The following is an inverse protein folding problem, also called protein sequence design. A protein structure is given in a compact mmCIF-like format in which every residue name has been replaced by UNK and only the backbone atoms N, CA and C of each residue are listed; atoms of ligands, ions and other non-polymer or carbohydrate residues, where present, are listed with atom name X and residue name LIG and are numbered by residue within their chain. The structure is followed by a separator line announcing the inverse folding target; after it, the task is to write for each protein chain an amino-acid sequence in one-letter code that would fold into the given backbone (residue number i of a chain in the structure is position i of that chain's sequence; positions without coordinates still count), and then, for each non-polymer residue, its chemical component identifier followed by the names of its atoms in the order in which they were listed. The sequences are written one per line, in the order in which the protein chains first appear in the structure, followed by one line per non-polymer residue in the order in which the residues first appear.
data_IF_322189712762
#
_entry.id   IF_322189712762
#
_cell.length_a   1.000
_cell.length_b   1.000
_cell.length_c   1.000
_cell.angle_alpha   90.00
_cell.angle_beta   90.00
_cell.angle_gamma   90.00
#
_symmetry.space_group_name_H-M   'P 1'
#
loop_
_entity.id
_entity.type
_entity.pdbx_description
1 polymer ?
#
# COMPACT_ATOMS: atom_id res chain seq x y z
N UNK A 1 -13.75 4.03 -16.73
CA UNK A 1 -12.24 3.85 -16.11
C UNK A 1 -12.03 2.16 -15.92
N UNK A 2 -11.20 1.82 -16.39
CA UNK A 2 -10.65 0.09 -16.44
C UNK A 2 -8.85 0.48 -15.86
N UNK A 3 -9.04 -0.56 -14.97
CA UNK A 3 -7.36 -0.36 -13.97
C UNK A 3 -6.60 -0.99 -15.51
N UNK A 4 -5.34 -0.99 -15.27
CA UNK A 4 -4.43 -0.96 -16.79
C UNK A 4 -4.47 -2.72 -17.06
N UNK A 5 -4.86 -3.47 -16.37
CA UNK A 5 -5.52 -5.55 -16.56
C UNK A 5 -6.66 -5.46 -17.52
N UNK A 6 -7.05 -4.00 -17.98
CA UNK A 6 -8.71 -3.92 -17.92
C UNK A 6 -9.34 -4.46 -17.53
N UNK A 7 -9.64 -4.45 -15.86
CA UNK A 7 -10.61 -4.73 -15.03
C UNK A 7 -11.58 -3.55 -14.86
N UNK A 8 -12.75 -3.05 -15.01
CA UNK A 8 -13.54 -1.91 -14.28
C UNK A 8 -13.36 -1.88 -12.91
N UNK A 9 -12.85 -0.45 -12.73
CA UNK A 9 -12.34 -0.12 -11.42
C UNK A 9 -13.71 0.04 -10.38
N UNK A 10 -15.15 -0.07 -11.50
CA UNK A 10 -16.57 0.27 -10.37
C UNK A 10 -16.46 -1.98 -9.54
N UNK A 11 -15.73 -2.62 -10.08
CA UNK A 11 -15.31 -4.26 -9.67
C UNK A 11 -14.76 -4.24 -8.71
N UNK A 12 -14.05 -2.86 -8.22
CA UNK A 12 -13.02 -2.62 -7.15
C UNK A 12 -13.60 -2.13 -6.27
N UNK A 13 -13.82 -2.44 -5.36
CA UNK A 13 -14.09 -1.60 -4.11
C UNK A 13 -12.49 -1.05 -3.44
N UNK A 14 -12.30 0.03 -3.32
CA UNK A 14 -10.53 0.97 -2.99
C UNK A 14 -11.64 1.87 -1.25
N UNK A 15 -10.67 1.28 -0.42
CA UNK A 15 -10.56 1.93 0.99
C UNK A 15 -9.21 2.11 1.59
N UNK A 16 -8.80 3.58 2.49
CA UNK A 16 -8.12 3.73 2.61
C UNK A 16 -7.71 3.97 4.09
N UNK A 17 -6.56 4.01 4.23
CA UNK A 17 -6.46 3.98 6.16
C UNK A 17 -5.23 4.86 6.01
N UNK A 18 -5.28 6.17 7.23
CA UNK A 18 -4.51 7.11 7.86
C UNK A 18 -3.66 6.35 8.86
N UNK A 19 -2.17 5.94 7.96
CA UNK A 19 -1.31 4.92 9.35
C UNK A 19 -0.04 5.82 9.59
N UNK A 20 0.33 5.74 10.75
CA UNK A 20 1.63 6.77 11.67
C UNK A 20 2.88 6.43 10.98
N UNK A 21 3.24 5.00 10.78
CA UNK A 21 4.26 4.34 10.31
C UNK A 21 3.89 2.66 10.73
N UNK A 22 5.36 2.12 9.98
CA UNK A 22 5.03 0.86 9.97
C UNK A 22 4.74 0.08 10.93
N UNK A 23 4.82 0.07 12.64
CA UNK A 23 4.47 -1.33 13.25
C UNK A 23 2.90 -0.74 13.44
N UNK A 24 2.49 0.43 13.16
CA UNK A 24 0.75 0.30 13.25
C UNK A 24 0.10 -0.40 11.99
N UNK A 25 1.04 -0.34 10.93
CA UNK A 25 0.48 -0.75 9.56
C UNK A 25 0.09 -2.14 9.83
N UNK A 26 1.24 -2.96 10.56
CA UNK A 26 1.22 -4.15 11.28
C UNK A 26 0.15 -4.68 11.96
N UNK A 27 -0.20 -3.88 12.80
CA UNK A 27 -1.37 -4.15 13.94
C UNK A 27 -2.63 -3.78 13.31
N UNK A 28 -2.55 -2.82 12.66
CA UNK A 28 -3.80 -2.70 11.80
C UNK A 28 -4.39 -3.81 9.86
N UNK A 29 -3.09 -4.58 9.71
CA UNK A 29 -3.32 -5.28 9.01
C UNK A 29 -3.42 -6.87 9.63
N UNK A 30 -3.13 -6.92 10.88
CA UNK A 30 -3.41 -7.92 12.02
C UNK A 30 -5.05 -7.82 12.02
N UNK A 31 -5.53 -7.00 12.52
CA UNK A 31 -6.94 -6.58 12.84
C UNK A 31 -7.42 -6.92 11.74
N UNK A 32 -7.52 -6.49 10.46
CA UNK A 32 -8.23 -6.48 9.35
C UNK A 32 -8.02 -8.11 8.98
N UNK A 33 -7.24 -9.00 8.99
CA UNK A 33 -7.04 -10.22 8.31
C UNK A 33 -7.76 -11.61 9.48
N UNK A 34 -7.67 -10.89 10.84
CA UNK A 34 -8.55 -11.43 12.38
C UNK A 34 -10.01 -11.30 12.11
N UNK A 35 -10.68 -10.02 11.61
CA UNK A 35 -12.21 -9.60 11.79
C UNK A 35 -12.92 -9.95 10.27
N UNK A 36 -11.95 -10.05 8.92
CA UNK A 36 -12.65 -10.48 7.61
C UNK A 36 -12.06 -12.03 7.49
N UNK A 37 -13.17 -12.79 7.05
CA UNK A 37 -13.11 -14.13 6.57
C UNK A 37 -13.12 -14.49 5.13
N UNK A 38 -13.55 -13.11 4.73
CA UNK A 38 -13.61 -12.76 3.39
C UNK A 38 -12.27 -12.93 2.53
N UNK A 39 -11.47 -12.60 3.46
CA UNK A 39 -9.81 -12.13 3.30
C UNK A 39 -9.20 -13.01 3.34
N UNK A 40 -9.54 -14.22 1.97
CA UNK A 40 -8.96 -15.69 1.39
C UNK A 40 -7.72 -15.79 0.66
N UNK A 41 -7.92 -14.42 -0.19
CA UNK A 41 -6.70 -14.95 -1.34
C UNK A 41 -5.95 -13.64 -1.74
N UNK A 42 -4.71 -13.02 -0.69
CA UNK A 42 -4.83 -11.86 -0.69
C UNK A 42 -3.78 -11.57 -1.46
N UNK A 43 -3.31 -10.34 -2.05
CA UNK A 43 -1.36 -9.91 -2.22
C UNK A 43 -1.28 -8.90 -1.84
N UNK A 44 -0.21 -8.86 -1.26
CA UNK A 44 -0.19 -7.71 -0.30
C UNK A 44 1.45 -7.26 -1.03
N UNK A 45 1.36 -5.76 -1.16
CA UNK A 45 2.93 -4.61 -2.02
C UNK A 45 2.88 -4.04 -1.15
N UNK A 46 4.53 -4.26 -2.16
CA UNK A 46 5.58 -3.32 -0.85
C UNK A 46 6.31 -2.89 -1.67
N UNK A 47 7.21 -1.78 -1.32
CA UNK A 47 7.70 -0.89 -2.88
C UNK A 47 9.27 -1.62 -2.64
N UNK A 48 9.52 -2.30 -1.89
CA UNK A 48 11.32 -3.26 -1.95
C UNK A 48 11.63 -4.26 -1.14
N UNK A 49 12.30 -4.90 -1.84
CA UNK A 49 12.77 -6.46 -0.90
C UNK A 49 12.67 -6.68 0.75
N UNK A 50 13.54 -5.38 1.33
CA UNK A 50 13.76 -5.14 3.05
C UNK A 50 12.55 -5.37 2.93
N UNK A 51 12.07 -4.33 2.89
CA UNK A 51 10.09 -4.63 3.66
C UNK A 51 9.48 -5.51 3.44
N UNK A 52 9.62 -6.53 2.31
CA UNK A 52 8.94 -7.75 1.86
C UNK A 52 9.77 -8.39 3.08
N UNK A 53 10.84 -8.35 3.48
CA UNK A 53 11.45 -9.20 4.81
C UNK A 53 11.40 -9.35 5.67
N UNK A 54 10.77 -7.78 5.90
CA UNK A 54 10.49 -7.33 7.14
C UNK A 54 8.69 -7.26 7.67
N UNK A 55 8.52 -7.09 6.86
CA UNK A 55 7.01 -7.46 6.46
C UNK A 55 6.52 -8.86 6.91
N UNK A 56 7.13 -10.29 6.03
CA UNK A 56 6.86 -11.67 5.65
C UNK A 56 7.56 -12.32 7.20
N UNK A 57 8.56 -11.47 8.11
CA UNK A 57 8.62 -12.15 9.18
C UNK A 57 7.92 -11.51 10.18
N UNK A 58 7.25 -10.71 10.37
CA UNK A 58 6.45 -10.10 11.12
C UNK A 58 5.13 -10.45 11.39
N UNK A 59 4.31 -11.09 10.11
CA UNK A 59 2.97 -11.22 9.56
C UNK A 59 3.24 -12.96 9.90
N UNK A 60 4.94 -13.46 9.94
CA UNK A 60 4.61 -15.25 10.24
C UNK A 60 4.66 -15.13 11.30
N UNK A 61 5.22 -14.13 12.50
CA UNK A 61 5.44 -14.44 13.58
C UNK A 61 3.93 -14.67 14.06
N UNK A 62 2.88 -13.88 13.52
CA UNK A 62 1.44 -13.86 13.62
C UNK A 62 0.51 -14.84 13.12
N UNK A 63 0.41 -15.29 11.98
CA UNK A 63 0.16 -16.08 11.08
C UNK A 63 0.75 -17.47 10.38
N UNK A 64 1.44 -17.93 11.29
CA UNK A 64 2.81 -18.92 10.77
C UNK A 64 1.98 -19.64 9.42
N UNK A 65 2.51 -19.71 8.46
CA UNK A 65 2.72 -20.68 7.04
C UNK A 65 1.86 -20.02 6.57
N UNK A 66 0.97 -19.13 7.22
CA UNK A 66 0.01 -18.40 6.10
C UNK A 66 0.13 -17.69 5.15
N UNK A 67 1.26 -17.09 4.76
CA UNK A 67 1.65 -16.40 3.73
C UNK A 67 3.10 -16.49 3.15
N UNK A 68 3.44 -16.35 2.25
CA UNK A 68 4.48 -16.24 1.25
C UNK A 68 4.98 -14.79 0.88
N UNK A 69 6.52 -14.82 0.84
CA UNK A 69 6.95 -13.33 -0.08
C UNK A 69 7.84 -13.84 -0.83
N UNK A 70 7.78 -13.14 -2.27
CA UNK A 70 8.63 -13.09 -3.59
C UNK A 70 9.16 -11.74 -3.60
N UNK A 71 10.68 -11.86 -3.46
CA UNK A 71 10.96 -10.50 -4.68
C UNK A 71 12.22 -10.96 -4.83
N UNK A 72 13.08 -9.91 -5.96
CA UNK A 72 14.41 -10.33 -6.70
C UNK A 72 15.31 -11.02 -6.43
N UNK A 73 15.80 -10.90 -4.30
CA UNK A 73 16.74 -11.65 -3.80
C UNK A 73 16.40 -13.07 -3.51
N UNK A 74 15.15 -13.65 -3.65
CA UNK A 74 14.30 -14.98 -3.55
C UNK A 74 15.29 -15.87 -4.40
N UNK A 75 15.95 -17.30 -4.22
CA UNK A 75 16.03 -17.98 -5.52
C UNK A 75 14.54 -18.54 -6.20
N UNK A 76 15.16 -18.83 -7.47
CA UNK A 76 14.12 -19.18 -8.61
C UNK A 76 13.42 -20.45 -8.30
N UNK A 77 13.88 -21.02 -7.59
CA UNK A 77 12.95 -22.73 -6.72
C UNK A 77 12.10 -22.05 -5.63
N UNK A 78 12.97 -21.50 -4.97
CA UNK A 78 11.64 -20.95 -3.95
C UNK A 78 10.88 -19.91 -4.33
N UNK A 79 11.03 -18.87 -5.45
CA UNK A 79 9.87 -18.26 -5.96
C UNK A 79 8.91 -19.09 -6.68
N UNK A 80 8.81 -19.86 -7.23
CA UNK A 80 7.88 -21.16 -8.33
C UNK A 80 7.25 -22.44 -6.88
N UNK A 81 8.09 -22.36 -5.78
CA UNK A 81 7.48 -23.10 -4.99
C UNK A 81 6.54 -22.20 -3.83
N UNK A 82 6.89 -21.36 -3.78
CA UNK A 82 5.65 -20.16 -2.79
C UNK A 82 4.96 -20.08 -3.94
N UNK A 83 5.17 -19.84 -5.52
CA UNK A 83 4.31 -19.37 -6.07
C UNK A 83 2.76 -20.70 -6.45
N UNK A 84 3.06 -21.89 -6.41
CA UNK A 84 2.93 -23.25 -6.79
C UNK A 84 2.00 -23.62 -5.08
N UNK A 85 2.22 -23.20 -3.77
CA UNK A 85 1.34 -23.33 -2.60
C UNK A 85 0.23 -21.81 -2.37
N UNK A 86 1.11 -21.22 -3.38
CA UNK A 86 -0.28 -19.94 -3.19
C UNK A 86 -1.16 -19.98 -4.29
N UNK A 87 -0.98 -20.70 -5.19
CA UNK A 87 -2.28 -21.01 -6.17
C UNK A 87 -2.83 -22.22 -5.88
N UNK A 88 -2.41 -23.01 -5.47
CA UNK A 88 -2.88 -24.29 -4.55
C UNK A 88 -4.03 -24.07 -3.53
N UNK A 89 -3.70 -22.64 -3.11
CA UNK A 89 -4.91 -21.94 -1.95
C UNK A 89 -4.37 -22.33 -0.82
N UNK A 90 -2.83 -23.18 -0.79
CA UNK A 90 -1.76 -23.49 0.97
C UNK A 90 -1.77 -22.27 1.32
N UNK A 91 -1.53 -21.17 0.94
CA UNK A 91 -0.77 -19.88 1.58
C UNK A 91 -2.26 -19.09 1.38
N UNK A 92 -2.81 -18.42 2.57
CA UNK A 92 -3.65 -17.29 2.26
C UNK A 92 -3.50 -16.16 1.72
N UNK A 93 -1.69 -15.81 1.69
CA UNK A 93 -1.66 -14.37 0.84
C UNK A 93 -0.13 -14.21 0.77
N UNK A 94 0.14 -13.66 -0.32
CA UNK A 94 1.42 -13.28 -0.95
C UNK A 94 2.01 -11.40 -0.96
N UNK A 95 3.33 -11.72 -0.21
CA UNK A 95 3.75 -10.38 0.14
C UNK A 95 4.76 -10.51 -1.11
N UNK A 96 4.81 -8.76 -2.14
CA UNK A 96 5.37 -9.21 -3.47
C UNK A 96 5.76 -7.47 -3.88
N UNK A 97 7.08 -7.54 -4.21
CA UNK A 97 6.93 -5.95 -5.18
C UNK A 97 6.29 -6.15 -6.64
N UNK A 98 6.10 -4.65 -7.07
CA UNK A 98 5.50 -4.43 -8.17
C UNK A 98 6.25 -5.47 -9.14
N UNK A 99 7.60 -5.25 -9.42
CA UNK A 99 8.36 -5.84 -10.68
C UNK A 99 8.19 -7.62 -10.51
N UNK A 100 7.75 -8.11 -9.43
CA UNK A 100 7.51 -9.52 -9.19
C UNK A 100 6.43 -9.82 -9.58
N UNK A 101 5.27 -8.92 -9.32
CA UNK A 101 4.28 -9.09 -9.71
C UNK A 101 3.64 -9.04 -11.09
N UNK A 102 4.32 -8.28 -11.84
CA UNK A 102 4.38 -8.86 -13.48
C UNK A 102 4.62 -9.53 -14.10
N UNK A 103 3.63 -10.47 -14.60
CA UNK A 103 3.95 -11.78 -15.41
C UNK A 103 3.32 -12.85 -14.64
N UNK A 104 2.84 -12.60 -13.08
CA UNK A 104 2.88 -13.67 -12.24
C UNK A 104 0.76 -13.78 -13.13
N UNK A 105 0.50 -15.12 -13.45
CA UNK A 105 -0.99 -15.51 -14.12
C UNK A 105 -1.49 -15.72 -12.24
N UNK A 106 -1.73 -14.58 -11.66
CA UNK A 106 -2.46 -14.61 -10.10
C UNK A 106 -4.03 -14.83 -10.83
N UNK A 107 -4.95 -15.62 -10.44
CA UNK A 107 -6.38 -15.30 -10.42
C UNK A 107 -6.95 -15.32 -8.88
N UNK A 108 -8.15 -15.54 -9.11
CA UNK A 108 -9.26 -15.62 -7.66
C UNK A 108 -8.72 -14.16 -6.42
N UNK A 109 -7.75 -12.89 -6.92
CA UNK A 109 -7.21 -12.79 -5.73
C UNK A 109 -9.02 -11.82 -5.30
N UNK A 110 -9.28 -11.96 -4.10
CA UNK A 110 -10.19 -11.29 -3.14
C UNK A 110 -10.08 -10.42 -2.62
N UNK A 111 -8.45 -9.86 -2.67
CA UNK A 111 -8.14 -8.71 -1.30
C UNK A 111 -6.85 -8.41 -2.40
N UNK A 112 -6.05 -6.66 -2.40
CA UNK A 112 -4.87 -6.32 -2.79
C UNK A 112 -4.58 -5.25 -1.31
N UNK A 113 -3.94 -5.40 -1.15
CA UNK A 113 -3.60 -4.77 0.25
C UNK A 113 -2.35 -3.81 -0.51
N UNK A 114 -2.17 -2.36 -0.68
CA UNK A 114 -0.98 -1.40 -0.68
C UNK A 114 -0.55 -1.07 0.50
N UNK A 115 0.25 -2.24 1.31
CA UNK A 115 1.38 -1.88 2.65
C UNK A 115 1.82 -0.77 2.41
N UNK A 116 2.61 -0.26 1.35
CA UNK A 116 3.24 0.88 0.95
C UNK A 116 2.45 1.13 -0.67
N UNK A 117 2.20 2.46 0.05
CA UNK A 117 2.12 3.41 -1.14
C UNK A 117 2.70 3.01 -3.09
N UNK A 118 2.16 3.19 -3.73
CA UNK A 118 3.43 2.82 -5.00
C UNK A 118 4.22 4.41 -5.36
N UNK A 119 5.56 4.26 -5.49
CA UNK A 119 6.47 5.37 -6.20
C UNK A 119 5.90 5.74 -7.31
N UNK A 120 5.39 5.27 -8.39
CA UNK A 120 4.93 5.50 -9.29
C UNK A 120 2.81 5.52 -9.34
N UNK A 121 2.37 6.38 -9.91
CA UNK A 121 0.72 6.27 -9.36
C UNK A 121 0.03 5.15 -10.37
N UNK A 122 1.08 5.30 -11.91
CA UNK A 122 0.87 3.63 -12.81
C UNK A 122 0.47 2.74 -12.03
N UNK A 123 1.56 2.66 -11.25
CA UNK A 123 1.38 1.27 -10.35
C UNK A 123 0.34 0.78 -9.60
N UNK A 124 -0.22 1.37 -8.99
CA UNK A 124 -1.78 1.50 -8.13
C UNK A 124 -2.62 1.10 -9.36
N UNK A 125 -2.69 1.63 -10.24
CA UNK A 125 -3.71 0.67 -11.01
C UNK A 125 -3.79 -0.75 -11.44
N UNK A 126 -2.34 -1.04 -11.57
CA UNK A 126 -1.41 -2.19 -11.83
C UNK A 126 -2.08 -3.31 -10.55
N UNK A 127 -1.81 -2.92 -9.63
CA UNK A 127 -1.92 -3.63 -8.48
C UNK A 127 -3.47 -3.97 -8.07
N UNK A 128 -3.89 -2.71 -8.02
CA UNK A 128 -5.37 -3.21 -7.92
C UNK A 128 -6.34 -3.70 -8.76
N UNK A 129 -6.08 -3.83 -9.93
CA UNK A 129 -6.20 -4.45 -11.54
C UNK A 129 -5.98 -6.19 -11.19
N UNK A 130 -4.96 -6.46 -9.97
CA UNK A 130 -5.07 -7.81 -9.98
C UNK A 130 -6.45 -8.78 -9.11
N UNK A 131 -6.95 -7.78 -8.67
CA UNK A 131 -8.47 -8.37 -7.77
C UNK A 131 -9.25 -7.84 -8.94
N UNK A 132 -10.69 -8.07 -8.57
CA UNK A 132 -12.31 -7.50 -9.44
C UNK A 132 -12.36 -7.99 -10.37
N UNK A 133 -11.47 -9.56 -11.10
CA UNK A 133 -11.64 -9.53 -12.54
C UNK A 133 -12.49 -10.41 -13.19
N UNK A 134 -12.56 -10.44 -14.17
CA UNK A 134 -13.79 -10.92 -14.73
C UNK A 134 -15.00 -10.60 -14.15
N UNK A 135 -16.58 -10.96 -13.75
CA UNK A 135 -17.58 -10.61 -13.27
C UNK A 135 -17.21 -10.96 -11.69
N UNK A 136 -15.86 -10.67 -11.31
CA UNK A 136 -16.27 -11.04 -10.23
C UNK A 136 -15.49 -9.53 -9.17
N UNK A 137 -15.96 -9.40 -7.75
CA UNK A 137 -15.93 -8.00 -7.41
C UNK A 137 -14.68 -8.13 -6.27
N UNK A 138 -13.70 -7.27 -6.17
CA UNK A 138 -12.49 -7.41 -5.35
C UNK A 138 -12.59 -6.01 -4.53
N UNK A 139 -11.76 -6.14 -3.51
CA UNK A 139 -11.03 -5.13 -2.67
C UNK A 139 -9.94 -4.54 -2.32
N UNK A 140 -8.92 -3.53 -2.55
CA UNK A 140 -8.28 -2.37 -2.74
C UNK A 140 -8.03 -2.10 -1.38
N UNK A 141 -7.01 -2.09 -0.27
CA UNK A 141 -7.01 -1.12 0.73
C UNK A 141 -5.67 -1.21 0.34
N UNK A 142 -5.55 0.23 1.40
CA UNK A 142 -4.36 1.55 1.02
C UNK A 142 -3.73 1.70 2.73
N UNK A 143 -2.57 1.26 3.12
CA UNK A 143 -2.07 2.28 4.10
C UNK A 143 -1.49 3.40 3.86
N UNK A 144 -1.47 4.14 3.96
CA UNK A 144 -0.75 5.57 3.99
C UNK A 144 -0.33 6.25 5.16
N UNK A 145 1.00 6.20 5.25
CA UNK A 145 1.70 7.36 6.10
C UNK A 145 1.46 8.40 5.78
N UNK A 146 2.18 9.80 6.47
CA UNK A 146 2.31 11.07 6.29
C UNK A 146 3.22 11.01 4.87
N UNK A 147 4.22 9.77 4.80
CA UNK A 147 5.39 10.19 4.04
C UNK A 147 4.90 9.78 2.62
N UNK A 148 3.79 9.20 2.75
CA UNK A 148 3.20 8.39 1.43
C UNK A 148 1.59 9.54 1.10
N UNK A 149 1.49 10.69 1.02
CA UNK A 149 0.50 11.60 0.72
C UNK A 149 0.40 12.23 -0.23
N UNK A 150 2.20 12.52 -0.93
CA UNK A 150 2.56 12.80 -2.21
C UNK A 150 2.33 11.70 -3.14
N UNK A 151 2.37 10.72 -2.43
CA UNK A 151 2.09 9.56 -3.97
C UNK A 151 0.83 9.72 -4.23
N UNK A 152 -0.17 9.42 -2.44
CA UNK A 152 -1.77 9.18 -2.61
C UNK A 152 -2.19 10.34 -3.77
N UNK A 153 -1.78 11.51 -3.42
CA UNK A 153 -2.18 12.64 -4.36
C UNK A 153 -2.24 11.95 -5.99
N UNK A 154 -0.51 11.58 -6.46
CA UNK A 154 -0.85 11.66 -7.40
C UNK A 154 -1.55 10.52 -8.06
N UNK A 155 -1.50 9.75 -7.31
CA UNK A 155 -2.71 8.20 -7.49
C UNK A 155 -3.95 9.38 -7.37
N UNK A 156 -4.75 9.93 -7.02
CA UNK A 156 -5.73 10.17 -7.45
C UNK A 156 -6.44 11.49 -8.42
N UNK A 157 -4.99 12.13 -8.89
CA UNK A 157 -4.81 13.14 -10.09
C UNK A 157 -5.25 11.94 -11.16
N UNK A 158 -4.30 10.84 -11.14
CA UNK A 158 -4.06 10.22 -12.18
C UNK A 158 -5.54 9.24 -12.75
N UNK A 159 -6.24 9.01 -10.97
CA UNK A 159 -7.53 8.02 -11.50
C UNK A 159 -8.36 9.01 -11.56
N UNK A 160 -8.07 10.36 -11.30
CA UNK A 160 -9.57 11.47 -11.54
C UNK A 160 -10.44 11.22 -10.32
N UNK A 161 -9.92 10.64 -9.20
CA UNK A 161 -11.04 10.32 -7.97
C UNK A 161 -10.56 10.55 -6.40
N UNK A 162 -11.26 10.92 -5.69
CA UNK A 162 -10.14 11.03 -4.23
C UNK A 162 -10.13 8.92 -3.92
N UNK A 163 -9.36 8.89 -3.21
CA UNK A 163 -9.49 7.52 -2.46
C UNK A 163 -10.10 7.37 -0.78
N UNK A 164 -11.50 6.79 -1.41
CA UNK A 164 -12.06 6.83 0.86
C UNK A 164 -11.29 6.33 1.52
N UNK A 165 -11.31 7.48 2.53
CA UNK A 165 -10.52 7.04 3.65
C UNK A 165 -11.29 6.44 4.63
N UNK A 166 -11.39 5.84 5.22
CA UNK A 166 -12.29 4.89 6.40
C UNK A 166 -11.76 5.69 7.74
N UNK A 167 -12.56 5.47 8.75
CA UNK A 167 -11.73 5.46 10.04
C UNK A 167 -11.12 4.73 10.91
N UNK A 168 -10.19 4.73 11.47
CA UNK A 168 -9.18 4.14 11.99
C UNK A 168 -9.74 3.30 13.08
N UNK A 169 -9.51 1.90 13.14
CA UNK A 169 -10.29 1.25 14.38
C UNK A 169 -9.99 1.50 15.40
N UNK A 170 -10.56 1.43 16.63
CA UNK A 170 -10.03 2.07 18.05
C UNK A 170 -9.52 0.92 18.69
N UNK A 171 -9.79 -0.56 17.93
CA UNK A 171 -9.13 -1.46 18.85
C UNK A 171 -7.64 -1.63 18.54
N UNK A 172 -6.83 -1.10 17.35
CA UNK A 172 -5.90 -1.40 16.60
C UNK A 172 -5.01 -0.15 17.52
N UNK A 173 -3.68 -0.67 18.11
CA UNK A 173 -2.88 -0.31 19.04
C UNK A 173 -1.96 0.48 17.47
N UNK A 174 -2.03 2.15 18.10
CA UNK A 174 -1.13 3.25 17.60
C UNK A 174 0.33 2.73 18.06
N UNK A 175 1.23 2.51 17.26
CA UNK A 175 2.61 2.23 17.79
C UNK A 175 3.51 3.24 17.64
N UNK A 176 4.24 3.79 18.80
CA UNK A 176 5.25 4.65 18.48
C UNK A 176 6.46 4.29 18.43
N UNK A 177 6.71 2.91 17.88
CA UNK A 177 8.07 2.76 18.00
C UNK A 177 8.46 2.83 16.27
N UNK A 178 9.55 3.63 15.45
CA UNK A 178 9.72 3.40 14.34
C UNK A 178 10.92 2.60 13.79
N UNK A 179 10.64 1.90 13.01
CA UNK A 179 11.91 0.85 12.07
C UNK A 179 12.90 1.91 11.96
N UNK A 180 13.92 1.14 11.36
CA UNK A 180 15.29 2.25 10.67
C UNK A 180 14.91 3.09 9.73
N UNK A 181 14.28 2.17 8.46
CA UNK A 181 14.21 3.21 7.42
C UNK A 181 13.49 4.35 7.85
N UNK A 182 12.51 4.16 8.58
CA UNK A 182 11.20 5.66 9.01
C UNK A 182 12.44 6.70 9.88
N UNK A 183 13.38 6.53 10.66
CA UNK A 183 14.68 7.29 11.71
C UNK A 183 15.04 8.25 10.52
N UNK A 184 15.72 7.57 9.72
CA UNK A 184 16.88 8.11 9.36
C UNK A 184 16.75 9.46 7.91
N UNK A 185 14.96 9.45 7.98
CA UNK A 185 14.93 10.62 7.29
C UNK A 185 14.57 12.26 8.07
N UNK A 186 14.88 13.01 8.27
CA UNK A 186 14.66 13.90 8.93
C UNK A 186 13.30 14.58 8.49
N UNK A 187 12.25 15.25 9.48
CA UNK A 187 10.93 15.47 8.72
C UNK A 187 11.42 16.67 7.56
N UNK A 188 10.49 16.20 6.77
CA UNK A 188 10.10 17.07 5.49
C UNK A 188 10.21 18.49 6.48
N UNK A 189 10.94 19.68 6.78
CA UNK A 189 10.58 21.26 6.71
C UNK A 189 9.56 21.26 5.58
N UNK A 190 8.12 21.50 5.67
CA UNK A 190 8.37 22.41 5.28
C UNK A 190 8.57 23.48 5.01
N UNK A 191 9.29 24.00 3.59
CA UNK A 191 9.80 24.99 3.10
C UNK A 191 8.80 25.93 2.56
N UNK A 192 7.94 26.98 4.01
CA UNK A 192 6.84 27.64 3.69
C UNK A 192 7.67 28.75 3.29
N UNK A 193 7.92 28.53 1.82
CA UNK A 193 8.42 29.64 1.22
C UNK A 193 7.90 31.41 2.01
N UNK A 194 8.35 31.91 2.71
CA UNK A 194 8.06 32.90 3.28
C UNK A 194 7.94 33.87 1.68
N UNK A 195 6.91 34.28 1.29
CA UNK A 195 6.28 35.10 0.28
C UNK A 195 6.79 36.14 0.85
N UNK A 196 7.78 37.02 0.47
CA UNK A 196 7.97 38.26 0.63
C UNK A 196 7.20 39.02 0.17
N UNK A 197 5.86 39.88 0.92
CA UNK A 197 5.00 40.29 0.47
C UNK A 197 6.00 41.82 0.49
N UNK A 198 6.93 42.15 -0.59
CA UNK A 198 7.18 43.32 -1.32
C UNK A 198 6.40 43.90 -1.36
N UNK A 199 6.19 45.33 -0.90
CA UNK A 199 4.61 45.95 -0.92
C UNK A 199 4.24 47.04 0.19
N UNK A 200 5.65 47.88 0.23
CA UNK A 200 5.14 48.89 1.09
C UNK A 200 6.01 50.55 0.48
N UNK A 201 5.37 51.01 -0.51
CA UNK A 201 5.79 51.80 -0.86
C UNK A 201 5.76 53.15 0.05
N UNK A 202 6.71 53.75 0.27
CA UNK A 202 6.78 55.38 1.24
C UNK A 202 5.75 56.28 0.54
N UNK A 203 4.62 56.53 1.21
CA UNK A 203 4.12 57.83 1.03
C UNK A 203 5.08 59.26 1.68
N UNK A 204 5.52 59.63 0.93
CA UNK A 204 6.43 60.89 1.26
C UNK A 204 5.20 62.01 0.91
N UNK A 205 4.23 62.56 2.15
CA UNK A 205 3.67 63.85 2.04
C UNK A 205 4.75 65.25 1.95
N UNK A 206 5.01 66.10 0.98
CA UNK A 206 5.52 67.14 1.26
C UNK A 206 3.99 68.62 1.20
N UNK A 207 4.41 68.63 2.40
CA UNK A 207 3.95 70.14 2.72
C UNK A 207 4.53 71.10 2.08
#
# INVERSE_FOLDING_TARGET
TLAASGTPLENITQVSYNVPNFNTKINLLKHLLEQNEDMTRILVFVNNKKISDMLFNRIDELFEGQFGVIHSNKSQNYRLSTMAEFQEGNLRGLITTDIMARGLDISNITHVINFEMPELPELYMHRIGRTGRADATGTAISFITPREEESKIEVEVLMNMELPIANFPEEVEVSTKLIEPEKDRQPIKFLMKKVKLEGDGAFHEKS
#
